data_IF_601716865152
#
_entry.id   IF_601716865152
#
_cell.length_a   1.000
_cell.length_b   1.000
_cell.length_c   1.000
_cell.angle_alpha   90.00
_cell.angle_beta   90.00
_cell.angle_gamma   90.00
#
_symmetry.space_group_name_H-M   'P 1'
#
loop_
_entity.id
_entity.type
_entity.pdbx_description
1 polymer ?
#
# COMPACT_ATOMS: atom_id res chain seq x y z
N UNK A 1 -28.33 38.56 -29.34
CA UNK A 1 -26.46 38.30 -28.94
C UNK A 1 -26.10 37.07 -30.51
N UNK A 2 -24.72 37.30 -30.47
CA UNK A 2 -24.05 36.94 -32.31
C UNK A 2 -23.76 35.83 -31.17
N UNK A 3 -24.10 34.54 -32.44
CA UNK A 3 -23.66 33.34 -32.15
C UNK A 3 -22.06 33.22 -31.78
N UNK A 4 -21.20 34.16 -32.32
CA UNK A 4 -19.64 34.32 -31.70
C UNK A 4 -19.71 33.88 -30.62
N UNK A 5 -20.29 35.22 -29.92
CA UNK A 5 -19.96 35.69 -28.51
C UNK A 5 -20.44 34.33 -27.69
N UNK A 6 -21.52 33.88 -28.05
CA UNK A 6 -21.89 32.16 -27.43
C UNK A 6 -20.79 31.52 -27.61
N UNK A 7 -20.47 30.99 -28.73
CA UNK A 7 -19.32 30.02 -29.04
C UNK A 7 -17.82 30.42 -28.29
N UNK A 8 -17.42 31.40 -27.77
CA UNK A 8 -16.72 32.25 -27.65
C UNK A 8 -16.85 31.70 -26.05
N UNK A 9 -17.63 32.04 -25.49
CA UNK A 9 -18.40 31.89 -23.65
C UNK A 9 -17.92 30.32 -23.34
N UNK A 10 -18.92 29.97 -24.26
CA UNK A 10 -18.83 28.38 -24.28
C UNK A 10 -17.43 27.73 -23.98
N UNK A 11 -16.56 28.08 -25.26
CA UNK A 11 -15.37 27.30 -25.16
C UNK A 11 -13.97 27.77 -23.67
N UNK A 12 -14.55 29.13 -23.62
CA UNK A 12 -13.76 29.40 -22.54
C UNK A 12 -13.82 28.65 -21.04
N UNK A 13 -15.60 28.61 -20.76
CA UNK A 13 -16.16 27.68 -20.26
C UNK A 13 -15.41 26.24 -19.99
N UNK A 14 -15.34 25.82 -21.42
CA UNK A 14 -14.66 24.25 -21.13
C UNK A 14 -13.23 24.66 -21.13
N UNK A 15 -12.45 25.58 -21.01
CA UNK A 15 -10.87 25.56 -20.73
C UNK A 15 -10.90 25.88 -19.24
N UNK A 16 -11.77 26.22 -18.94
CA UNK A 16 -11.39 26.54 -17.49
C UNK A 16 -12.00 25.37 -16.50
N UNK A 17 -12.86 24.31 -16.82
CA UNK A 17 -13.19 22.99 -16.19
C UNK A 17 -12.41 22.03 -16.47
N UNK A 18 -11.92 22.35 -17.84
CA UNK A 18 -10.26 21.23 -18.18
C UNK A 18 -9.65 21.67 -17.44
N UNK A 19 -9.09 22.82 -16.96
CA UNK A 19 -7.91 23.30 -16.11
C UNK A 19 -8.09 22.74 -14.93
N UNK A 20 -9.30 23.21 -14.12
CA UNK A 20 -9.53 22.90 -12.81
C UNK A 20 -9.91 21.10 -12.67
N UNK A 21 -9.98 20.48 -13.29
CA UNK A 21 -10.24 18.73 -13.13
C UNK A 21 -8.47 18.51 -13.44
N UNK A 22 -7.40 19.28 -14.51
CA UNK A 22 -6.41 18.62 -14.29
C UNK A 22 -5.47 18.81 -12.94
N UNK A 23 -5.88 20.17 -12.18
CA UNK A 23 -5.47 20.73 -11.18
C UNK A 23 -5.55 19.37 -9.83
N UNK A 24 -7.04 18.86 -9.73
CA UNK A 24 -7.91 18.24 -8.89
C UNK A 24 -7.20 16.79 -8.91
N UNK A 25 -7.02 16.28 -10.70
CA UNK A 25 -6.12 14.81 -10.65
C UNK A 25 -4.60 14.99 -9.91
N UNK A 26 -4.19 16.31 -10.66
CA UNK A 26 -2.58 16.57 -9.95
C UNK A 26 -2.34 16.72 -8.56
N UNK A 27 -3.44 16.78 -7.89
CA UNK A 27 -3.00 17.06 -6.02
C UNK A 27 -3.69 15.51 -5.53
N UNK A 28 -4.78 15.46 -6.23
CA UNK A 28 -5.32 13.99 -5.85
C UNK A 28 -4.81 12.80 -5.69
N UNK A 29 -3.69 12.40 -6.34
CA UNK A 29 -2.77 11.32 -6.90
C UNK A 29 -1.49 11.37 -5.35
N UNK A 30 -1.08 12.58 -5.50
CA UNK A 30 0.25 12.37 -4.68
C UNK A 30 -0.54 12.47 -3.41
N UNK A 31 -1.63 12.96 -3.00
CA UNK A 31 -1.97 12.76 -1.77
C UNK A 31 -2.22 11.15 -1.39
N UNK A 32 -3.24 10.69 -2.52
CA UNK A 32 -3.02 8.94 -1.96
C UNK A 32 -1.47 8.45 -1.62
N UNK A 33 -0.74 8.54 -2.36
CA UNK A 33 0.84 7.96 -2.30
C UNK A 33 1.36 8.24 -0.93
N UNK A 34 0.86 9.64 -0.56
CA UNK A 34 1.35 9.96 1.01
C UNK A 34 0.24 9.75 1.96
N UNK A 35 -0.98 9.61 1.49
CA UNK A 35 -1.52 9.37 2.30
C UNK A 35 -1.32 7.83 3.86
N UNK A 36 -1.54 8.01 4.98
CA UNK A 36 -1.33 7.25 6.03
C UNK A 36 -1.42 5.77 5.78
N UNK A 37 -2.79 5.87 5.05
CA UNK A 37 -3.45 4.61 4.80
C UNK A 37 -2.95 3.63 3.39
N UNK A 38 -2.06 4.17 2.52
CA UNK A 38 -1.57 3.72 1.29
C UNK A 38 -0.47 2.51 2.11
N UNK A 39 0.16 2.71 2.91
CA UNK A 39 1.57 1.71 3.28
C UNK A 39 0.84 0.68 3.64
N UNK A 40 -0.07 0.92 4.90
CA UNK A 40 -0.88 -0.72 5.56
C UNK A 40 -1.88 -1.26 4.47
N UNK A 41 -2.44 -0.26 3.56
CA UNK A 41 -2.84 -1.19 2.13
C UNK A 41 -2.28 -2.18 1.04
N UNK A 42 -0.73 -1.58 1.04
CA UNK A 42 -0.06 -2.12 -0.06
C UNK A 42 1.17 -3.53 0.98
N UNK A 43 1.03 -3.08 2.41
CA UNK A 43 1.50 -4.24 2.58
C UNK A 43 0.37 -5.21 3.11
N UNK A 44 -0.57 -5.25 3.25
CA UNK A 44 -1.73 -6.43 3.33
C UNK A 44 -2.28 -7.18 1.78
N UNK A 45 -2.03 -6.15 0.93
CA UNK A 45 -2.18 -6.42 -0.65
C UNK A 45 -0.86 -7.85 -0.92
N UNK A 46 0.32 -7.42 0.22
CA UNK A 46 1.56 -8.35 -0.42
C UNK A 46 1.66 -9.49 0.02
N UNK A 47 1.09 -9.04 1.14
CA UNK A 47 0.93 -10.14 2.06
C UNK A 47 -0.21 -11.51 1.68
N UNK A 48 -1.30 -10.92 1.59
CA UNK A 48 -2.50 -11.38 1.46
C UNK A 48 -2.13 -12.16 0.08
N UNK A 49 -1.33 -11.87 -1.50
CA UNK A 49 -1.08 -11.75 -2.31
C UNK A 49 -0.30 -13.22 -2.39
N UNK A 50 0.63 -12.67 -1.39
CA UNK A 50 2.00 -14.15 -1.12
C UNK A 50 1.35 -15.28 -0.81
N UNK A 51 0.19 -15.36 0.37
CA UNK A 51 -0.77 -16.19 0.93
C UNK A 51 -1.34 -16.93 -0.05
N UNK A 52 -2.26 -16.27 -0.92
CA UNK A 52 -3.09 -16.64 -1.76
C UNK A 52 -2.46 -17.64 -2.88
N UNK A 53 -1.34 -17.09 -3.43
CA UNK A 53 -1.04 -17.46 -4.44
C UNK A 53 0.21 -19.04 -3.66
N UNK A 54 0.02 -19.15 -2.63
CA UNK A 54 0.85 -19.93 -2.44
C UNK A 54 2.76 -19.85 -2.45
N UNK A 55 2.96 -18.40 -2.38
CA UNK A 55 4.41 -18.68 -2.84
C UNK A 55 5.66 -18.39 -1.97
N UNK A 56 5.86 -19.61 -2.19
CA UNK A 56 6.88 -20.43 -1.21
C UNK A 56 8.46 -19.91 -1.37
N UNK A 57 8.75 -18.84 -2.35
CA UNK A 57 10.07 -17.99 -2.84
C UNK A 57 10.13 -17.18 -1.52
N UNK A 58 8.45 -16.44 -2.12
CA UNK A 58 8.43 -15.22 -1.57
C UNK A 58 8.10 -15.33 -0.30
N UNK A 59 7.49 -15.91 0.42
CA UNK A 59 7.50 -16.62 2.04
C UNK A 59 9.05 -16.83 2.47
N UNK A 60 9.45 -16.99 1.88
CA UNK A 60 11.50 -17.33 2.59
C UNK A 60 11.94 -16.58 2.41
N UNK A 61 11.74 -15.24 0.85
CA UNK A 61 12.30 -14.24 1.01
C UNK A 61 12.16 -13.25 2.17
N UNK A 62 10.82 -12.90 2.86
CA UNK A 62 10.22 -12.27 3.55
C UNK A 62 10.18 -12.62 5.28
N UNK A 63 10.87 -13.95 5.27
CA UNK A 63 10.86 -14.35 6.52
C UNK A 63 11.86 -13.80 7.57
N UNK A 64 12.08 -13.36 8.40
CA UNK A 64 13.33 -13.03 9.42
C UNK A 64 13.88 -14.49 9.63
N UNK A 65 13.09 -15.79 9.92
CA UNK A 65 13.97 -16.65 10.18
C UNK A 65 13.06 -18.03 9.84
N UNK A 66 13.48 -18.94 10.24
CA UNK A 66 12.82 -20.45 9.91
C UNK A 66 11.75 -21.48 10.33
N UNK A 67 11.47 -19.99 11.74
CA UNK A 67 10.36 -20.37 12.18
C UNK A 67 8.70 -19.54 11.87
N UNK A 68 8.89 -18.51 11.38
CA UNK A 68 8.33 -17.55 10.66
C UNK A 68 8.18 -18.41 9.14
N UNK A 69 8.88 -18.26 8.66
CA UNK A 69 9.15 -19.43 7.10
C UNK A 69 8.31 -20.67 7.27
N UNK A 70 8.06 -21.37 8.39
CA UNK A 70 7.55 -22.55 8.66
C UNK A 70 6.05 -22.32 8.94
N UNK A 71 5.71 -21.34 9.59
CA UNK A 71 4.45 -20.41 9.51
C UNK A 71 3.70 -20.36 8.47
N UNK A 72 4.06 -19.51 7.68
CA UNK A 72 3.88 -18.99 6.46
C UNK A 72 3.17 -20.43 5.35
N UNK A 73 4.56 -21.23 5.32
CA UNK A 73 4.18 -22.27 4.30
C UNK A 73 2.96 -23.00 4.95
N UNK A 74 3.15 -23.09 5.94
CA UNK A 74 1.38 -23.98 6.64
C UNK A 74 0.42 -23.07 6.51
N UNK A 75 0.53 -21.96 6.34
CA UNK A 75 -1.53 -21.05 6.15
C UNK A 75 -1.93 -21.79 4.58
N UNK A 76 -3.13 -22.30 5.21
CA UNK A 76 -4.33 -21.52 4.22
C UNK A 76 -4.18 -20.51 2.76
N UNK A 77 -4.47 -21.22 1.38
CA UNK A 77 -4.45 -20.01 0.78
C UNK A 77 -5.68 -18.95 0.91
N UNK A 78 -6.55 -19.44 1.79
CA UNK A 78 -7.90 -18.51 2.03
C UNK A 78 -7.19 -17.16 3.50
N UNK A 79 -6.14 -17.38 4.10
CA UNK A 79 -5.82 -16.91 5.39
C UNK A 79 -5.10 -15.59 5.25
N UNK A 80 -5.51 -14.71 5.77
CA UNK A 80 -5.07 -13.48 5.04
C UNK A 80 -4.46 -12.89 6.61
N UNK A 81 -3.66 -11.66 6.25
CA UNK A 81 -3.19 -10.70 7.24
C UNK A 81 -4.81 -9.58 7.46
N UNK A 82 -4.42 -9.00 8.80
CA UNK A 82 -6.30 -8.14 9.16
C UNK A 82 -5.36 -7.28 10.22
N UNK A 83 -6.07 -6.12 10.71
CA UNK A 83 -5.74 -5.67 11.52
C UNK A 83 -4.35 -4.64 12.08
N UNK A 84 -3.92 -4.63 10.55
CA UNK A 84 -2.80 -3.97 10.68
C UNK A 84 -2.50 -2.81 10.85
N UNK A 85 -1.72 -2.16 11.75
CA UNK A 85 -1.64 -1.21 12.64
C UNK A 85 -1.19 0.32 11.63
N UNK A 86 -0.96 1.49 12.34
CA UNK A 86 -0.92 2.44 11.65
C UNK A 86 0.58 2.44 11.52
N UNK A 87 1.69 3.82 11.11
CA UNK A 87 2.92 3.42 11.43
C UNK A 87 3.71 3.21 13.04
N UNK A 88 4.24 2.57 13.28
CA UNK A 88 4.81 2.69 14.71
C UNK A 88 5.98 3.04 14.87
N UNK A 89 7.16 3.51 13.80
CA UNK A 89 8.13 4.02 13.83
C UNK A 89 8.92 3.02 12.38
N UNK A 90 10.25 3.55 12.70
CA UNK A 90 11.48 3.07 12.00
C UNK A 90 12.72 3.81 11.43
N UNK A 91 13.59 3.76 10.73
CA UNK A 91 13.86 4.29 10.07
C UNK A 91 13.56 5.50 8.12
N UNK A 92 14.31 5.88 8.12
CA UNK A 92 14.35 6.95 6.94
C UNK A 92 13.52 5.94 5.18
N UNK A 93 14.36 4.59 5.01
CA UNK A 93 14.01 3.94 4.26
C UNK A 93 13.28 2.37 4.98
N UNK A 94 12.60 2.07 5.70
CA UNK A 94 12.36 1.18 6.44
C UNK A 94 10.79 1.50 7.51
N UNK A 95 9.91 1.09 7.62
CA UNK A 95 8.68 1.55 8.32
C UNK A 95 8.35 0.30 9.14
N UNK A 96 7.62 0.52 9.89
CA UNK A 96 7.71 -0.92 11.22
C UNK A 96 6.27 -0.76 10.81
N UNK A 97 5.13 -2.08 11.29
CA UNK A 97 3.98 -2.31 11.34
C UNK A 97 3.84 -3.03 11.86
N UNK A 98 2.46 -3.47 12.68
CA UNK A 98 1.97 -4.63 12.91
C UNK A 98 0.98 -5.07 12.42
N UNK A 99 0.90 -6.51 12.07
CA UNK A 99 -0.28 -7.14 11.82
C UNK A 99 -0.73 -8.70 11.92
N UNK A 100 -2.22 -9.04 11.96
CA UNK A 100 -2.19 -9.99 12.62
C UNK A 100 -2.72 -11.45 11.57
N UNK A 101 -1.92 -12.60 11.12
CA UNK A 101 -1.99 -13.34 10.74
C UNK A 101 -2.92 -15.18 11.78
N UNK A 102 -4.01 -15.24 11.09
CA UNK A 102 -4.50 -16.58 12.19
C UNK A 102 -4.13 -16.06 13.46
N UNK A 103 -4.52 -14.84 14.31
CA UNK A 103 -4.59 -15.06 15.68
C UNK A 103 -3.03 -14.81 16.18
N UNK A 104 -2.40 -14.85 15.53
CA UNK A 104 -0.65 -14.47 15.11
C UNK A 104 0.02 -13.13 15.32
N UNK A 105 0.20 -12.30 16.00
CA UNK A 105 0.87 -10.70 16.12
C UNK A 105 2.20 -11.01 15.23
N UNK A 106 1.83 -10.05 13.92
CA UNK A 106 3.45 -10.21 13.01
C UNK A 106 4.00 -8.72 12.40
N UNK A 107 4.97 -8.34 12.95
CA UNK A 107 6.12 -7.49 12.86
C UNK A 107 6.25 -7.51 11.37
N UNK A 108 6.31 -6.71 10.70
CA UNK A 108 6.51 -6.05 9.34
C UNK A 108 7.45 -5.15 9.48
N UNK A 109 8.16 -5.49 8.81
CA UNK A 109 9.42 -4.34 8.37
C UNK A 109 9.01 -3.52 6.55
N UNK A 110 8.45 -2.90 6.47
CA UNK A 110 8.25 -2.18 4.86
C UNK A 110 9.43 -1.39 4.63
N UNK A 111 10.32 -1.86 3.67
CA UNK A 111 11.64 -1.19 2.39
C UNK A 111 10.87 -0.19 1.80
N UNK A 112 11.35 1.41 1.81
CA UNK A 112 11.23 2.41 0.51
C UNK A 112 11.67 1.57 -0.52
N UNK A 113 11.34 1.26 -1.74
CA UNK A 113 12.18 0.91 -3.25
C UNK A 113 12.27 2.50 -3.87
N UNK A 114 11.13 3.01 -3.64
CA UNK A 114 11.52 4.42 -4.81
C UNK A 114 10.45 5.48 -3.52
N UNK A 115 10.17 6.85 -4.46
CA UNK A 115 9.59 7.88 -3.71
C UNK A 115 8.26 7.39 -3.48
N UNK A 116 7.32 6.44 -4.63
CA UNK A 116 5.84 5.91 -4.20
C UNK A 116 5.77 4.63 -3.84
N UNK A 117 6.81 3.54 -3.55
CA UNK A 117 6.66 2.30 -3.77
C UNK A 117 7.27 1.68 -2.67
N UNK A 118 6.26 0.83 -1.90
CA UNK A 118 6.98 0.19 -0.40
C UNK A 118 6.68 -1.18 -0.63
N UNK A 119 7.37 -2.25 0.14
CA UNK A 119 7.64 -3.69 -0.50
C UNK A 119 7.68 -3.94 1.26
N UNK A 120 7.18 -5.26 1.32
CA UNK A 120 7.51 -6.08 2.66
C UNK A 120 8.86 -6.90 2.35
N UNK A 121 9.83 -6.23 3.28
CA UNK A 121 11.19 -6.65 3.27
C UNK A 121 11.34 -7.48 4.31
N UNK A 122 10.54 -7.78 5.52
CA UNK A 122 10.86 -8.81 6.18
C UNK A 122 9.31 -8.72 7.42
N UNK A 123 8.95 -10.09 7.56
CA UNK A 123 8.18 -10.31 8.55
C UNK A 123 8.47 -11.32 9.72
N UNK A 124 8.74 -10.97 11.12
CA UNK A 124 9.04 -11.86 12.36
C UNK A 124 7.81 -11.92 13.40
N UNK A 125 7.86 -12.49 14.09
CA UNK A 125 6.97 -13.25 15.45
C UNK A 125 7.62 -11.59 16.10
N UNK A 126 5.85 -10.91 16.55
CA UNK A 126 6.58 -9.95 17.78
C UNK A 126 6.87 -10.65 19.09
N UNK A 127 8.01 -10.06 19.53
CA UNK A 127 7.88 -10.86 20.94
C UNK A 127 7.00 -10.13 22.31
N UNK A 128 6.26 -11.35 23.10
CA UNK A 128 5.05 -10.74 23.84
C UNK A 128 6.50 -9.96 25.29
#
# INVERSE_FOLDING_TARGET
MNNNHKLTYIVLVLIILLGSYIILLGSYIPYLFYSGSYIPYELDYQINTMIKNHDTKQMRAVSSDKRIYSFLVHLNKKDSCKNTSDYQGGSKNIYWYGTEIKGKAIGVDMKKENSIYWKVDKLYFTKK
#
